data_IF_567860315706
#
_entry.id   IF_567860315706
#
_cell.length_a   1.000
_cell.length_b   1.000
_cell.length_c   1.000
_cell.angle_alpha   90.00
_cell.angle_beta   90.00
_cell.angle_gamma   90.00
#
_symmetry.space_group_name_H-M   'P 1'
#
loop_
_entity.id
_entity.type
_entity.pdbx_description
1 polymer ?
#
# COMPACT_ATOMS: atom_id res chain seq x y z
N UNK A 1 -30.12 -3.15 -12.45
CA UNK A 1 -29.45 -2.46 -12.75
C UNK A 1 -29.44 -1.92 -14.41
N UNK A 2 -29.61 -0.59 -14.13
CA UNK A 2 -29.32 0.05 -15.37
C UNK A 2 -28.55 1.13 -15.43
N UNK A 3 -28.02 1.52 -16.65
CA UNK A 3 -27.26 2.63 -16.55
C UNK A 3 -28.11 3.89 -17.80
N UNK A 4 -28.20 4.88 -17.39
CA UNK A 4 -29.39 5.78 -17.64
C UNK A 4 -28.54 7.23 -18.54
N UNK A 5 -28.63 7.66 -19.24
CA UNK A 5 -27.98 8.94 -19.47
C UNK A 5 -27.98 10.09 -18.61
N UNK A 6 -26.87 11.21 -18.60
CA UNK A 6 -26.41 11.68 -17.24
C UNK A 6 -26.16 11.41 -16.20
N UNK A 7 -24.90 10.43 -16.37
CA UNK A 7 -24.35 9.73 -14.99
C UNK A 7 -25.34 9.08 -14.02
N UNK A 8 -26.48 8.45 -14.11
CA UNK A 8 -27.17 7.83 -13.26
C UNK A 8 -27.22 6.41 -13.40
N UNK A 9 -27.26 6.15 -12.12
CA UNK A 9 -27.47 4.17 -11.94
C UNK A 9 -28.72 4.12 -11.44
N UNK A 10 -29.47 3.81 -11.84
CA UNK A 10 -30.98 2.67 -11.40
C UNK A 10 -30.67 1.66 -10.32
N UNK A 11 -31.22 1.58 -9.86
CA UNK A 11 -31.59 0.07 -9.07
C UNK A 11 -33.00 0.08 -8.86
N UNK A 12 -33.56 -0.98 -9.56
CA UNK A 12 -34.90 -1.23 -9.52
C UNK A 12 -35.46 -2.70 -8.56
N UNK A 13 -35.67 -2.63 -7.34
CA UNK A 13 -36.52 -3.97 -6.88
C UNK A 13 -38.04 -4.00 -6.99
N UNK A 14 -38.46 -4.66 -8.08
CA UNK A 14 -39.48 -4.80 -7.61
C UNK A 14 -40.17 -5.92 -6.86
N UNK A 15 -41.32 -5.64 -6.41
CA UNK A 15 -42.04 -6.23 -5.53
C UNK A 15 -41.36 -6.75 -4.09
N UNK A 16 -40.63 -5.40 -3.71
CA UNK A 16 -39.54 -5.68 -2.39
C UNK A 16 -40.58 -5.57 -0.97
N UNK A 17 -41.49 -5.18 -1.15
CA UNK A 17 -42.61 -5.42 -0.47
C UNK A 17 -42.30 -5.02 1.61
N UNK A 18 -41.35 -3.72 1.38
CA UNK A 18 -40.77 -3.40 3.05
C UNK A 18 -42.07 -2.81 3.75
N UNK A 19 -41.63 -3.46 5.09
CA UNK A 19 -43.24 -2.83 6.27
C UNK A 19 -42.80 -1.02 6.31
N UNK A 20 -43.54 -0.75 6.61
CA UNK A 20 -43.35 0.40 7.11
C UNK A 20 -42.94 0.80 8.79
N UNK A 21 -41.59 1.74 8.99
CA UNK A 21 -40.66 1.52 10.10
C UNK A 21 -41.60 1.85 11.53
N UNK A 22 -42.86 2.09 11.06
CA UNK A 22 -43.68 2.42 12.92
C UNK A 22 -43.88 0.83 12.98
N UNK A 23 -44.71 -0.02 12.06
CA UNK A 23 -44.68 -1.56 12.34
C UNK A 23 -43.39 -2.30 12.71
N UNK A 24 -42.47 -2.24 11.46
CA UNK A 24 -41.26 -3.11 12.40
C UNK A 24 -40.32 -2.61 11.34
N UNK A 25 -39.47 -1.49 12.07
CA UNK A 25 -38.08 -0.73 12.06
C UNK A 25 -37.23 -1.57 11.31
N UNK A 26 -36.90 -2.98 11.98
CA UNK A 26 -35.12 -3.45 11.67
C UNK A 26 -36.05 -3.55 10.10
N UNK A 27 -37.12 -4.40 9.85
CA UNK A 27 -36.76 -4.67 8.75
C UNK A 27 -37.53 -3.84 7.53
N UNK A 28 -37.65 -2.18 7.72
CA UNK A 28 -37.88 -1.18 6.92
C UNK A 28 -37.00 -0.61 5.88
N UNK A 29 -35.71 -1.28 6.40
CA UNK A 29 -34.41 -1.22 6.12
C UNK A 29 -33.79 -1.51 4.88
N UNK A 30 -33.61 -1.11 3.76
CA UNK A 30 -32.46 -1.60 2.32
C UNK A 30 -31.46 -0.66 2.68
N UNK A 31 -30.29 -1.90 1.87
CA UNK A 31 -29.19 -0.93 1.45
C UNK A 31 -28.97 -1.58 -0.34
N UNK A 32 -27.76 -0.54 -0.80
CA UNK A 32 -27.36 -0.57 -1.97
C UNK A 32 -25.81 -0.17 -1.60
N UNK A 33 -25.02 -1.50 -2.26
CA UNK A 33 -23.60 -1.37 -2.29
C UNK A 33 -22.95 -1.49 -3.63
N UNK A 34 -22.37 -0.10 -4.26
CA UNK A 34 -21.67 -0.35 -5.23
C UNK A 34 -20.30 0.19 -5.52
N UNK A 35 -19.80 -0.30 -6.53
CA UNK A 35 -18.27 0.10 -7.22
C UNK A 35 -18.30 0.91 -8.49
N UNK A 36 -17.40 1.53 -8.53
CA UNK A 36 -17.49 2.74 -10.22
C UNK A 36 -15.90 2.56 -10.53
N UNK A 37 -15.64 2.50 -11.02
CA UNK A 37 -14.46 3.30 -11.66
C UNK A 37 -14.13 4.64 -12.20
N UNK A 38 -13.76 5.79 -11.84
CA UNK A 38 -13.58 6.93 -12.24
C UNK A 38 -13.22 6.93 -13.61
N UNK A 39 -13.68 7.96 -14.45
CA UNK A 39 -12.63 8.04 -15.82
C UNK A 39 -11.28 8.96 -15.65
N UNK A 40 -10.79 8.61 -16.48
CA UNK A 40 -9.65 9.25 -16.74
C UNK A 40 -8.99 10.71 -17.26
N UNK A 41 -8.37 11.26 -16.96
CA UNK A 41 -7.44 11.81 -16.09
C UNK A 41 -8.09 11.42 -14.69
N UNK A 42 -7.57 10.81 -13.54
CA UNK A 42 -8.02 10.94 -12.08
C UNK A 42 -6.82 12.11 -11.87
N UNK A 43 -7.64 13.48 -11.21
CA UNK A 43 -7.17 14.61 -10.83
C UNK A 43 -6.85 14.30 -9.49
N UNK A 44 -5.83 14.18 -9.09
CA UNK A 44 -5.67 14.57 -7.14
C UNK A 44 -6.42 15.94 -6.86
N UNK A 45 -7.38 15.65 -5.55
CA UNK A 45 -7.88 16.57 -5.29
C UNK A 45 -9.34 16.85 -5.81
N UNK A 46 -9.77 16.03 -6.32
CA UNK A 46 -11.31 15.60 -7.10
C UNK A 46 -12.17 15.39 -6.00
N UNK A 47 -13.15 16.14 -5.72
CA UNK A 47 -14.27 15.70 -5.39
C UNK A 47 -15.07 15.43 -6.30
N UNK A 48 -15.49 14.35 -5.64
CA UNK A 48 -16.58 13.15 -6.41
C UNK A 48 -17.46 13.23 -5.04
N UNK A 49 -18.64 13.76 -5.56
CA UNK A 49 -19.88 14.14 -4.49
C UNK A 49 -21.33 13.59 -5.59
N UNK A 50 -21.80 12.40 -4.12
CA UNK A 50 -23.09 11.53 -5.07
C UNK A 50 -23.70 11.61 -3.59
N UNK A 51 -24.94 11.10 -4.66
CA UNK A 51 -26.59 11.20 -3.42
C UNK A 51 -27.13 10.51 -4.50
N UNK A 52 -28.21 9.53 -3.58
CA UNK A 52 -29.18 8.94 -4.33
C UNK A 52 -30.63 9.83 -3.89
N UNK A 53 -31.52 9.47 -4.66
CA UNK A 53 -33.12 9.62 -4.98
C UNK A 53 -33.89 7.97 -4.54
N UNK A 54 -34.40 7.69 -3.57
CA UNK A 54 -35.44 6.52 -3.57
C UNK A 54 -36.85 7.00 -3.91
N UNK A 55 -37.35 5.95 -4.58
CA UNK A 55 -38.50 6.53 -4.62
C UNK A 55 -39.60 5.21 -4.38
N UNK A 56 -40.45 5.27 -4.06
CA UNK A 56 -41.65 4.57 -3.53
C UNK A 56 -42.93 4.68 -4.15
N UNK A 57 -43.35 3.20 -4.74
CA UNK A 57 -44.93 3.59 -6.22
C UNK A 57 -44.80 4.93 -6.55
N UNK A 58 -45.32 5.77 -6.22
CA UNK A 58 -45.55 6.64 -6.96
C UNK A 58 -46.01 8.40 -6.10
N UNK A 59 -44.83 7.88 -5.18
CA UNK A 59 -44.31 9.26 -4.15
C UNK A 59 -43.15 9.73 -5.27
N UNK A 60 -43.04 11.59 -4.47
CA UNK A 60 -42.19 12.25 -4.78
C UNK A 60 -40.61 11.43 -4.24
N UNK A 61 -39.59 11.68 -4.60
CA UNK A 61 -38.69 11.38 -4.13
C UNK A 61 -38.21 11.01 -3.04
N UNK A 62 -37.20 10.68 -1.57
CA UNK A 62 -36.59 10.99 -0.85
C UNK A 62 -35.14 10.63 -1.35
N UNK A 63 -34.85 12.05 -0.84
CA UNK A 63 -32.96 12.24 -1.30
C UNK A 63 -32.20 12.15 -0.19
N UNK A 64 -30.91 11.16 -0.36
CA UNK A 64 -30.32 10.50 0.96
C UNK A 64 -29.56 12.10 0.91
N UNK A 65 -28.83 11.73 2.00
CA UNK A 65 -27.20 12.84 2.47
C UNK A 65 -26.38 12.73 1.30
N UNK A 66 -26.03 13.89 0.96
CA UNK A 66 -24.43 13.62 -0.15
C UNK A 66 -23.40 12.87 0.85
N UNK A 67 -22.81 12.23 -0.15
CA UNK A 67 -21.77 11.37 -0.10
C UNK A 67 -20.54 12.30 -0.83
N UNK A 68 -19.41 12.32 -0.05
CA UNK A 68 -18.09 13.04 -1.00
C UNK A 68 -16.78 12.50 -0.81
N UNK A 69 -15.93 11.99 -2.27
CA UNK A 69 -15.18 11.02 -2.20
C UNK A 69 -13.97 12.07 -2.46
N UNK A 70 -12.72 12.24 -1.90
CA UNK A 70 -11.88 12.96 -2.67
C UNK A 70 -10.65 11.95 -2.89
N UNK A 71 -10.08 12.23 -4.32
CA UNK A 71 -9.15 11.74 -4.92
C UNK A 71 -8.09 12.35 -4.47
N UNK A 72 -7.37 11.03 -3.48
CA UNK A 72 -5.86 11.24 -3.12
C UNK A 72 -5.02 10.89 -4.08
N UNK A 73 -3.79 11.55 -4.23
CA UNK A 73 -3.20 11.03 -4.84
C UNK A 73 -1.56 10.00 -3.83
N UNK A 74 -1.45 8.88 -3.61
CA UNK A 74 -0.11 8.51 -3.13
C UNK A 74 1.21 9.38 -4.09
N UNK A 75 1.62 10.47 -3.15
CA UNK A 75 3.05 10.92 -3.54
C UNK A 75 4.00 10.09 -3.12
N UNK A 76 4.22 8.57 -3.58
CA UNK A 76 4.88 7.67 -3.58
C UNK A 76 6.41 8.52 -4.23
N UNK A 77 7.43 8.55 -4.13
CA UNK A 77 8.94 9.17 -4.37
C UNK A 77 8.81 7.91 -5.22
N UNK A 78 8.79 7.72 -6.15
CA UNK A 78 9.15 6.19 -7.15
C UNK A 78 11.03 7.11 -6.93
N UNK A 79 12.24 6.10 -5.37
CA UNK A 79 13.31 6.46 -5.64
C UNK A 79 13.74 6.17 -7.01
N UNK A 80 14.70 7.01 -7.71
CA UNK A 80 14.76 7.00 -8.85
C UNK A 80 15.87 5.96 -9.37
N UNK A 81 16.37 4.81 -8.13
CA UNK A 81 17.86 4.54 -8.91
C UNK A 81 17.14 2.94 -8.54
N UNK A 82 17.25 2.32 -8.54
CA UNK A 82 16.20 0.68 -8.79
C UNK A 82 17.36 -0.19 -8.52
N UNK A 83 18.72 0.29 -8.06
CA UNK A 83 19.38 -0.41 -7.36
C UNK A 83 19.15 -0.98 -6.09
N UNK A 84 18.83 -2.19 -5.75
CA UNK A 84 18.11 -2.84 -4.24
C UNK A 84 19.41 -3.71 -4.00
N UNK A 85 19.36 -3.95 -2.77
CA UNK A 85 20.33 -4.56 -1.97
C UNK A 85 19.59 -6.01 -1.66
N UNK A 86 19.84 -6.75 -2.07
CA UNK A 86 19.11 -8.63 -2.10
C UNK A 86 19.74 -8.69 -0.27
N UNK A 87 19.16 -9.33 -0.04
CA UNK A 87 19.53 -9.80 1.63
C UNK A 87 18.96 -11.38 1.86
N UNK A 88 19.38 -12.72 1.61
CA UNK A 88 19.06 -13.72 1.45
C UNK A 88 20.11 -15.00 2.68
N UNK A 89 19.33 -15.51 3.27
CA UNK A 89 18.20 -15.55 4.08
C UNK A 89 18.25 -14.14 4.71
N UNK A 90 16.65 -13.55 4.51
CA UNK A 90 16.13 -12.95 5.90
C UNK A 90 14.62 -13.55 6.13
N UNK A 91 14.25 -13.65 7.08
CA UNK A 91 15.41 -13.68 8.82
C UNK A 91 16.50 -14.99 8.16
N UNK A 92 17.86 -14.35 8.84
CA UNK A 92 18.54 -14.96 9.09
C UNK A 92 19.71 -15.17 10.30
N UNK A 93 20.34 -16.45 10.18
CA UNK A 93 20.41 -17.30 11.99
C UNK A 93 21.56 -17.12 11.92
N UNK A 94 22.99 -17.19 11.33
CA UNK A 94 24.46 -17.54 11.62
C UNK A 94 25.17 -16.66 10.42
N UNK A 95 24.68 -16.78 9.00
CA UNK A 95 25.12 -15.77 8.12
C UNK A 95 24.09 -15.43 7.05
N UNK A 96 24.11 -14.00 5.96
CA UNK A 96 23.60 -13.52 5.45
C UNK A 96 24.41 -13.52 4.19
N UNK A 97 23.72 -13.87 2.96
CA UNK A 97 24.57 -13.21 1.57
C UNK A 97 23.62 -11.89 1.18
N UNK A 98 24.34 -11.05 0.45
CA UNK A 98 24.17 -9.49 0.04
C UNK A 98 24.32 -9.44 -1.11
N UNK A 99 23.48 -9.61 -1.80
CA UNK A 99 23.72 -9.00 -3.16
C UNK A 99 23.35 -7.46 -3.99
N UNK A 100 23.85 -7.29 -4.56
CA UNK A 100 24.07 -5.83 -5.56
C UNK A 100 23.22 -6.20 -6.89
N UNK A 101 22.32 -5.43 -7.15
CA UNK A 101 21.99 -5.65 -8.79
C UNK A 101 23.26 -4.29 -9.31
N UNK A 102 23.54 -5.05 -10.58
CA UNK A 102 24.01 -3.90 -11.77
C UNK A 102 25.59 -3.62 -11.56
N UNK A 103 25.53 -3.19 -9.83
CA UNK A 103 26.80 -2.87 -9.73
C UNK A 103 27.62 -3.59 -8.58
N UNK A 104 29.27 -3.49 -8.33
CA UNK A 104 29.78 -3.97 -7.45
C UNK A 104 29.85 -3.21 -5.65
N UNK A 105 30.02 -4.39 -5.01
CA UNK A 105 29.92 -3.33 -2.93
C UNK A 105 31.42 -2.75 -2.85
N UNK A 106 31.43 -1.96 -2.33
CA UNK A 106 32.94 -1.53 -2.23
C UNK A 106 32.91 -1.55 -0.49
N UNK A 107 32.12 -1.15 -0.23
CA UNK A 107 31.62 -1.00 1.74
C UNK A 107 30.71 -1.23 1.90
N UNK A 108 30.48 -2.48 3.06
CA UNK A 108 29.38 -2.67 4.03
C UNK A 108 29.46 -2.14 4.91
N UNK A 109 28.06 -1.35 5.43
CA UNK A 109 28.02 -1.66 7.22
C UNK A 109 26.48 -1.84 7.63
N UNK A 110 26.79 -2.57 8.63
CA UNK A 110 25.59 -3.17 9.47
C UNK A 110 25.66 -2.61 10.44
N UNK A 111 24.24 -1.37 10.90
CA UNK A 111 23.47 -1.08 12.05
C UNK A 111 22.24 -1.21 12.31
N UNK A 112 22.64 -1.26 13.81
CA UNK A 112 21.71 -1.31 14.77
C UNK A 112 19.96 -0.30 14.84
N UNK A 113 19.19 -0.20 15.74
CA UNK A 113 18.10 0.26 15.31
C UNK A 113 18.57 1.96 15.88
N UNK A 114 19.43 1.79 16.65
CA UNK A 114 19.92 3.29 17.44
C UNK A 114 20.59 3.78 16.46
N UNK A 115 20.95 3.40 15.35
CA UNK A 115 21.86 3.86 14.36
C UNK A 115 23.39 3.39 14.81
N UNK A 116 23.67 2.94 15.77
CA UNK A 116 25.48 2.44 15.85
C UNK A 116 25.16 1.40 15.00
N UNK A 117 26.64 1.21 14.13
CA UNK A 117 27.65 0.88 13.24
C UNK A 117 28.16 -0.63 14.71
N UNK A 118 27.29 -1.69 14.13
CA UNK A 118 28.10 -2.92 14.53
C UNK A 118 28.48 -3.94 13.56
N UNK A 119 28.98 -3.55 12.49
CA UNK A 119 29.60 -4.46 11.42
C UNK A 119 30.47 -3.28 10.61
N UNK A 120 31.44 -3.17 10.11
CA UNK A 120 32.22 -2.47 8.94
C UNK A 120 33.16 -2.84 8.31
N UNK A 121 33.16 -2.90 7.06
CA UNK A 121 33.56 -3.78 6.21
C UNK A 121 33.90 -3.23 4.46
N UNK A 122 35.17 -3.00 4.16
CA UNK A 122 35.47 -2.53 2.70
C UNK A 122 35.60 -4.41 1.88
N UNK A 123 35.54 -4.01 1.46
CA UNK A 123 34.66 -5.85 0.33
C UNK A 123 36.01 -5.31 -1.19
N UNK A 124 36.26 -6.28 -1.67
CA UNK A 124 36.96 -6.35 -3.35
C UNK A 124 35.73 -6.36 -3.72
N UNK A 125 35.42 -5.18 -4.99
CA UNK A 125 34.86 -5.20 -5.43
C UNK A 125 34.12 -6.68 -6.49
N UNK A 126 33.03 -6.89 -5.39
CA UNK A 126 32.17 -8.14 -5.56
C UNK A 126 30.11 -7.56 -5.62
N UNK A 127 29.58 -8.50 -6.52
CA UNK A 127 28.34 -8.27 -6.28
C UNK A 127 27.10 -9.04 -5.52
N UNK A 128 28.27 -9.89 -4.72
CA UNK A 128 27.73 -11.10 -4.09
C UNK A 128 28.61 -11.13 -2.79
N UNK A 129 28.10 -11.04 -1.92
CA UNK A 129 28.94 -11.04 -0.29
C UNK A 129 28.15 -11.77 1.24
N UNK A 130 29.00 -12.68 1.34
CA UNK A 130 28.45 -13.71 2.67
C UNK A 130 28.78 -13.19 3.68
N UNK A 131 28.48 -12.16 4.49
CA UNK A 131 28.51 -11.82 6.07
C UNK A 131 28.27 -13.09 6.62
N UNK A 132 29.00 -13.83 8.10
CA UNK A 132 29.23 -14.18 9.73
C UNK A 132 28.33 -13.04 10.04
N UNK A 133 27.05 -13.11 10.67
CA UNK A 133 26.23 -12.68 11.68
C UNK A 133 26.93 -12.91 13.42
N UNK A 134 27.78 -13.46 13.69
CA UNK A 134 28.70 -14.37 14.84
C UNK A 134 28.76 -12.49 15.71
N UNK A 135 28.47 -12.53 17.10
CA UNK A 135 28.41 -11.83 18.03
C UNK A 135 27.35 -10.78 18.08
N UNK A 136 26.45 -10.22 17.20
CA UNK A 136 25.31 -10.12 16.97
C UNK A 136 23.78 -10.53 17.82
N UNK A 137 23.53 -9.63 18.55
CA UNK A 137 21.69 -10.30 18.81
C UNK A 137 20.94 -10.51 18.33
N UNK A 138 20.03 -11.03 18.52
CA UNK A 138 18.97 -11.21 17.42
C UNK A 138 18.10 -9.75 17.75
N UNK A 139 18.02 -9.53 16.21
CA UNK A 139 17.08 -8.13 16.22
C UNK A 139 17.01 -7.34 14.65
N UNK A 140 16.42 -6.29 14.80
CA UNK A 140 16.58 -5.49 13.09
C UNK A 140 17.86 -4.65 13.30
N UNK A 141 18.26 -4.76 11.73
CA UNK A 141 19.64 -3.61 11.57
C UNK A 141 19.09 -3.98 9.99
N UNK A 142 19.89 -1.94 10.19
CA UNK A 142 20.29 -2.22 8.32
C UNK A 142 21.42 -2.03 7.86
N UNK A 143 21.03 -2.52 6.61
CA UNK A 143 22.01 -3.28 6.00
C UNK A 143 22.64 -1.84 5.27
N UNK A 144 23.77 -1.41 4.78
CA UNK A 144 24.06 -0.30 3.81
C UNK A 144 25.31 -0.73 2.98
N UNK A 145 25.13 -0.56 1.62
CA UNK A 145 25.86 -0.80 1.12
C UNK A 145 26.57 0.82 -0.10
N UNK A 146 27.73 0.85 -0.38
CA UNK A 146 28.56 2.03 -1.05
C UNK A 146 28.70 1.13 -2.36
N UNK A 147 28.00 1.19 -3.26
CA UNK A 147 28.77 1.23 -5.01
C UNK A 147 29.55 1.59 -5.16
N UNK A 148 30.18 1.33 -6.73
CA UNK A 148 31.20 1.98 -6.78
C UNK A 148 31.56 3.24 -7.82
N UNK A 149 30.20 3.50 -7.91
CA UNK A 149 29.71 4.82 -8.34
C UNK A 149 29.71 6.31 -7.08
N UNK A 150 30.08 5.66 -5.90
CA UNK A 150 29.72 6.04 -4.72
C UNK A 150 28.12 6.48 -4.37
N UNK A 151 26.83 6.05 -4.77
CA UNK A 151 25.73 5.59 -4.34
C UNK A 151 25.80 4.70 -3.43
N UNK A 152 24.73 4.85 -2.43
CA UNK A 152 24.26 4.18 -1.58
C UNK A 152 23.02 3.64 -1.21
N UNK A 153 23.06 2.20 -0.99
CA UNK A 153 21.62 1.42 -1.01
C UNK A 153 21.87 0.46 0.14
N UNK A 154 20.57 0.07 0.83
CA UNK A 154 19.95 -0.34 1.81
C UNK A 154 19.32 -1.40 1.98
N UNK A 155 19.33 -1.98 3.40
CA UNK A 155 18.31 -3.27 3.03
C UNK A 155 17.94 -3.24 4.70
N UNK A 156 16.67 -3.96 4.69
CA UNK A 156 17.12 -4.38 5.92
C UNK A 156 16.71 -5.91 6.67
N UNK A 157 17.68 -6.21 7.39
CA UNK A 157 18.00 -7.38 7.73
C UNK A 157 17.10 -7.63 8.86
N UNK A 158 16.67 -9.31 9.09
CA UNK A 158 16.00 -9.87 10.72
C UNK A 158 17.24 -10.45 11.26
N UNK A 159 17.41 -10.54 12.32
CA UNK A 159 18.43 -11.48 12.56
C UNK A 159 17.80 -12.23 13.59
N UNK A 160 17.46 -13.64 13.51
CA UNK A 160 16.40 -14.76 14.16
C UNK A 160 18.22 -14.97 15.09
N UNK A 161 17.32 -16.09 15.98
CA UNK A 161 17.88 -16.48 17.84
C UNK A 161 19.06 -17.86 17.18
#
# INVERSE_FOLDING_TARGET
VEFLPGRVVQWTFPNILLPDSGTNEPASHGLVQFRIRPMQPEIAGTEIVNAADIFFDFNPPVRTNDVVVMLETNTRVADGHTTSLGLVPNPAFGQVTLSAEGQAMEHVEILDMSGRCVRSMRTAPARSITIALDGMPAGIYLVRSMLGDGSTIHARLLKGR
#
